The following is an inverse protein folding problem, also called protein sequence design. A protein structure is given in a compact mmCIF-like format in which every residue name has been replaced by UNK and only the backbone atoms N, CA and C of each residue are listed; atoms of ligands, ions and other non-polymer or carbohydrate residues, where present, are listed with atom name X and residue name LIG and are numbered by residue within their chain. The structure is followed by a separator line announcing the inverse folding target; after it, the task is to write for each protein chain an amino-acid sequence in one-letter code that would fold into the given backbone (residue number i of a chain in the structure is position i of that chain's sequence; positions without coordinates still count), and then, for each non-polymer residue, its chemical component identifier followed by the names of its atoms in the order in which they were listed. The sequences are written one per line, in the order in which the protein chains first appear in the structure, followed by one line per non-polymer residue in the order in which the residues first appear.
data_IF_622795603055
#
_entry.id   IF_622795603055
#
_cell.length_a   1.000
_cell.length_b   1.000
_cell.length_c   1.000
_cell.angle_alpha   90.00
_cell.angle_beta   90.00
_cell.angle_gamma   90.00
#
_symmetry.space_group_name_H-M   'P 1'
#
loop_
_entity.id
_entity.type
_entity.pdbx_description
1 polymer ?
#
# COMPACT_ATOMS: atom_id res chain seq x y z
N UNK A 1 -9.58 -21.21 -14.18
CA UNK A 1 -9.52 -19.73 -14.39
C UNK A 1 -10.32 -19.39 -13.58
N UNK A 2 -10.14 -18.62 -12.63
CA UNK A 2 -10.95 -17.16 -11.93
C UNK A 2 -10.86 -16.12 -12.65
N UNK A 3 -11.76 -15.56 -12.71
CA UNK A 3 -12.23 -13.91 -12.65
C UNK A 3 -11.61 -13.30 -12.56
N UNK A 4 -10.77 -12.39 -13.29
CA UNK A 4 -9.53 -11.45 -12.63
C UNK A 4 -10.70 -9.53 -13.11
N UNK A 5 -10.51 -8.88 -11.79
CA UNK A 5 -10.80 -7.56 -12.10
C UNK A 5 -10.22 -6.97 -13.21
N UNK A 6 -11.08 -6.30 -13.90
CA UNK A 6 -10.35 -5.30 -15.25
C UNK A 6 -9.04 -4.60 -15.11
N UNK A 7 -8.63 -4.14 -13.75
CA UNK A 7 -7.31 -3.44 -13.51
C UNK A 7 -7.13 -4.52 -12.03
N UNK A 8 -5.99 -5.15 -11.97
CA UNK A 8 -4.95 -5.65 -11.16
C UNK A 8 -3.61 -4.96 -10.33
N UNK A 9 -3.01 -4.88 -9.17
CA UNK A 9 -2.38 -4.93 -9.56
C UNK A 9 -1.12 -6.06 -8.84
N UNK A 10 -0.10 -6.45 -9.30
CA UNK A 10 0.64 -7.37 -8.75
C UNK A 10 1.26 -7.59 -7.07
N UNK A 11 1.09 -8.85 -6.30
CA UNK A 11 1.69 -8.61 -4.88
C UNK A 11 2.79 -8.79 -4.96
N UNK A 12 3.72 -8.44 -4.38
CA UNK A 12 5.46 -8.66 -4.15
C UNK A 12 5.37 -9.25 -3.54
N UNK A 13 6.00 -9.94 -3.83
CA UNK A 13 6.58 -11.71 -2.66
C UNK A 13 7.75 -10.61 -1.71
N UNK A 14 8.32 -9.37 -1.44
CA UNK A 14 9.19 -8.95 -0.83
C UNK A 14 7.68 -8.56 0.16
N UNK A 15 6.25 -8.14 0.23
CA UNK A 15 6.14 -7.33 1.15
C UNK A 15 4.02 -7.62 0.67
N UNK A 16 4.48 -9.23 1.44
CA UNK A 16 3.09 -10.40 0.95
C UNK A 16 1.81 -9.96 1.68
N UNK A 17 1.65 -9.38 2.75
CA UNK A 17 0.46 -9.15 3.47
C UNK A 17 -0.19 -7.77 3.13
N UNK A 18 -1.14 -7.81 2.48
CA UNK A 18 -1.98 -6.31 2.16
C UNK A 18 -3.08 -6.39 3.30
N UNK A 19 -4.11 -5.54 3.44
CA UNK A 19 -4.95 -5.40 4.26
C UNK A 19 -6.51 -4.33 3.92
N UNK A 20 -7.36 -4.53 3.98
CA UNK A 20 -8.74 -3.28 4.13
C UNK A 20 -9.25 -3.01 5.29
N UNK A 21 -8.12 -3.21 6.09
CA UNK A 21 -8.81 -2.31 7.56
C UNK A 21 -7.95 -1.17 7.49
N UNK A 22 -8.59 -0.26 7.77
CA UNK A 22 -8.50 1.43 7.26
C UNK A 22 -8.91 1.93 5.94
N UNK A 23 -8.45 1.00 5.18
CA UNK A 23 -8.87 1.96 3.51
C UNK A 23 -10.19 1.00 2.86
N UNK A 24 -10.55 -0.06 3.47
CA UNK A 24 -12.20 -0.22 3.27
C UNK A 24 -12.65 0.75 3.61
N UNK A 25 -12.93 1.51 4.16
CA UNK A 25 -13.40 2.76 4.72
C UNK A 25 -13.40 4.29 4.19
N UNK A 26 -12.01 4.32 3.46
CA UNK A 26 -12.21 5.70 2.28
C UNK A 26 -12.22 4.55 0.84
N UNK A 27 -12.03 3.77 0.11
CA UNK A 27 -12.52 3.00 -0.84
C UNK A 27 -13.27 1.77 -0.19
N UNK A 28 -14.87 1.72 0.13
CA UNK A 28 -15.71 0.41 0.23
C UNK A 28 -16.15 -0.09 -0.98
N UNK A 29 -16.14 0.99 -1.81
CA UNK A 29 -16.49 0.16 -3.03
C UNK A 29 -15.45 -0.26 -4.31
N UNK A 30 -15.30 -1.20 -5.21
CA UNK A 30 -14.43 -1.51 -6.45
C UNK A 30 -14.29 -0.19 -6.75
N UNK A 31 -12.69 -0.19 -7.05
CA UNK A 31 -11.90 0.74 -7.74
C UNK A 31 -12.40 0.75 -9.83
N UNK A 32 -12.64 1.81 -10.16
CA UNK A 32 -12.84 2.03 -11.15
C UNK A 32 -11.73 1.82 -12.45
N UNK A 33 -11.30 1.36 -14.04
CA UNK A 33 -10.00 2.02 -14.32
C UNK A 33 -9.42 3.46 -14.21
N UNK A 34 -10.19 4.21 -14.30
CA UNK A 34 -10.29 6.00 -14.05
C UNK A 34 -10.07 6.23 -12.57
N UNK A 35 -10.34 5.38 -11.83
CA UNK A 35 -9.96 6.19 -10.00
C UNK A 35 -8.72 5.26 -10.14
N UNK A 36 -8.07 4.29 -10.64
CA UNK A 36 -7.02 3.81 -10.34
C UNK A 36 -6.03 4.65 -11.17
N UNK A 37 -6.05 5.25 -11.82
CA UNK A 37 -5.24 5.72 -13.14
C UNK A 37 -4.93 7.03 -12.99
N UNK A 38 -5.79 7.65 -12.15
CA UNK A 38 -5.63 9.27 -12.00
C UNK A 38 -5.55 9.41 -9.96
N UNK A 39 -5.91 8.47 -9.60
CA UNK A 39 -6.15 8.22 -8.04
C UNK A 39 -5.02 7.54 -7.19
N UNK A 40 -4.52 6.34 -7.85
CA UNK A 40 -4.39 5.35 -7.12
C UNK A 40 -2.46 5.23 -7.19
N UNK A 41 -2.26 5.34 -8.56
CA UNK A 41 -0.79 5.54 -8.85
C UNK A 41 -0.15 6.90 -8.68
N UNK A 42 -1.26 7.92 -8.71
CA UNK A 42 -0.61 9.42 -8.44
C UNK A 42 -0.05 9.09 -6.66
N UNK A 43 -1.55 8.48 -5.95
CA UNK A 43 -1.01 8.28 -4.41
C UNK A 43 0.12 7.55 -3.80
N UNK A 44 0.15 6.38 -4.91
CA UNK A 44 1.47 5.77 -4.70
C UNK A 44 3.12 6.47 -4.80
N UNK A 45 3.16 7.52 -6.10
CA UNK A 45 3.77 7.84 -5.97
C UNK A 45 4.65 9.17 -4.69
N UNK A 46 3.27 9.56 -4.51
CA UNK A 46 3.44 10.89 -3.90
C UNK A 46 3.73 10.05 -2.48
N UNK A 47 3.63 9.33 -2.12
CA UNK A 47 3.98 8.40 -0.82
C UNK A 47 5.26 7.84 -0.72
N UNK A 48 5.50 7.38 -1.86
CA UNK A 48 7.10 7.09 -2.11
C UNK A 48 8.03 8.07 -2.15
N UNK A 49 7.74 9.31 -2.45
CA UNK A 49 8.46 10.63 -2.42
C UNK A 49 8.55 11.26 -0.99
N UNK A 50 7.31 10.99 -0.39
CA UNK A 50 7.66 11.28 0.92
C UNK A 50 8.24 10.37 2.15
N UNK A 51 8.18 9.28 1.90
CA UNK A 51 8.97 8.40 2.40
C UNK A 51 10.54 8.08 2.13
N UNK A 52 10.71 9.04 0.84
CA UNK A 52 12.22 9.21 0.44
C UNK A 52 12.62 10.54 1.27
N UNK A 53 11.76 11.53 1.59
CA UNK A 53 12.22 12.57 1.97
C UNK A 53 12.67 12.30 3.70
N UNK A 54 11.41 11.77 4.06
CA UNK A 54 11.61 11.17 5.52
C UNK A 54 12.94 10.46 5.93
N UNK A 55 13.61 9.28 4.77
CA UNK A 55 14.76 8.80 5.06
C UNK A 55 14.06 7.59 5.37
N UNK A 56 12.38 7.44 4.85
CA UNK A 56 12.20 5.83 5.27
C UNK A 56 12.32 4.96 4.56
N UNK A 57 11.96 4.95 3.33
CA UNK A 57 12.47 4.36 1.70
C UNK A 57 13.99 4.11 1.25
N UNK A 58 13.97 2.81 0.99
CA UNK A 58 14.95 2.82 -0.01
C UNK A 58 15.15 2.21 -0.91
N UNK A 59 17.02 2.54 -1.70
CA UNK A 59 16.92 1.93 -3.02
C UNK A 59 16.33 0.61 -3.60
N UNK A 60 16.49 -0.55 -2.62
CA UNK A 60 15.79 -1.66 -2.81
C UNK A 60 14.45 -2.20 -2.17
N UNK A 61 13.57 -1.18 -1.86
CA UNK A 61 12.19 -1.34 -1.37
C UNK A 61 10.84 -1.68 -2.59
N UNK A 62 11.62 -1.15 -3.52
CA UNK A 62 10.88 -1.10 -4.49
C UNK A 62 11.84 -1.83 -5.78
N UNK A 63 11.14 -2.29 -7.09
CA UNK A 63 11.70 -3.02 -8.01
C UNK A 63 11.32 -2.22 -9.51
N UNK A 64 10.34 -1.50 -9.27
CA UNK A 64 9.89 -0.88 -9.79
C UNK A 64 8.63 0.06 -9.97
N UNK A 65 7.70 0.37 -10.76
CA UNK A 65 6.49 1.83 -10.62
C UNK A 65 5.43 0.95 -10.41
N UNK A 66 5.41 -0.37 -10.18
CA UNK A 66 3.79 -1.03 -9.92
C UNK A 66 3.99 -0.77 -8.59
N UNK A 67 2.57 -0.50 -8.23
CA UNK A 67 2.26 -0.08 -6.54
C UNK A 67 2.67 -0.83 -5.53
N UNK A 68 3.22 -1.01 -4.36
CA UNK A 68 3.67 -1.44 -3.76
C UNK A 68 3.06 -1.13 -2.16
N UNK A 69 2.92 0.60 -1.76
CA UNK A 69 2.30 1.12 -0.79
C UNK A 69 0.53 0.64 -1.13
N UNK A 70 0.03 1.12 -1.97
CA UNK A 70 -1.49 0.98 -2.35
C UNK A 70 -1.47 -0.70 -2.92
N UNK A 71 -2.35 -1.61 -2.98
CA UNK A 71 -2.39 -3.01 -4.17
C UNK A 71 -3.90 -2.21 -3.94
N UNK A 72 -4.13 -3.27 -5.55
CA UNK A 72 -5.34 -3.26 -5.79
C UNK A 72 -5.80 -4.73 -6.16
N UNK A 73 -6.38 -5.53 -5.34
CA UNK A 73 -6.81 -7.06 -5.24
C UNK A 73 -8.29 -7.62 -6.00
N UNK A 74 -8.91 -8.09 -6.89
CA UNK A 74 -10.77 -8.66 -7.10
C UNK A 74 -11.02 -7.06 -7.17
N UNK A 75 -10.73 -5.51 -7.57
CA UNK A 75 -11.04 -4.70 -7.69
C UNK A 75 -10.99 -4.12 -6.43
N UNK A 76 -10.99 -3.94 -5.14
CA UNK A 76 -10.30 -3.91 -3.55
C UNK A 76 -9.47 -3.05 -3.55
N UNK A 77 -9.40 -1.88 -2.99
CA UNK A 77 -7.63 -0.97 -2.87
C UNK A 77 -7.52 -1.92 -1.20
N UNK A 78 -6.35 -1.71 -0.74
CA UNK A 78 -5.46 -2.62 -0.04
C UNK A 78 -4.14 -1.82 0.54
N UNK A 79 -3.99 -1.63 1.51
CA UNK A 79 -2.74 -1.18 1.81
C UNK A 79 -1.45 -2.27 2.60
N UNK A 80 -0.28 -2.04 1.82
CA UNK A 80 0.40 -3.11 2.32
C UNK A 80 1.36 -2.96 3.30
N UNK A 81 0.75 -3.80 4.40
CA UNK A 81 0.81 -3.80 5.59
C UNK A 81 2.46 -4.14 5.94
N UNK A 82 2.87 -4.69 5.12
CA UNK A 82 4.32 -5.84 5.24
C UNK A 82 5.41 -4.91 4.56
N UNK A 83 5.19 -3.26 4.01
CA UNK A 83 5.68 -2.87 3.67
C UNK A 83 5.53 -0.96 4.85
N UNK A 84 4.18 -0.89 4.93
CA UNK A 84 3.98 -0.12 6.08
C UNK A 84 4.76 -0.33 7.12
N UNK A 85 4.73 -1.28 7.97
CA UNK A 85 5.31 -1.97 8.76
C UNK A 85 7.06 -1.57 8.87
N UNK A 86 7.28 -0.95 7.91
CA UNK A 86 9.05 -0.45 7.60
C UNK A 86 8.74 0.89 8.30
N UNK A 87 7.85 1.61 8.02
CA UNK A 87 7.74 3.14 8.73
C UNK A 87 7.81 2.70 10.33
N UNK A 88 7.35 2.29 10.82
CA UNK A 88 7.85 2.19 12.40
C UNK A 88 8.75 0.75 12.71
N UNK A 89 9.89 0.81 11.67
CA UNK A 89 11.18 0.19 11.78
C UNK A 89 11.90 1.53 11.46
N UNK A 90 11.91 2.45 10.76
CA UNK A 90 13.15 3.09 10.05
C UNK A 90 13.20 5.09 10.66
N UNK A 91 11.21 5.26 11.25
CA UNK A 91 10.93 6.35 11.50
C UNK A 91 11.59 6.64 13.18
N UNK A 92 12.45 7.57 13.37
CA UNK A 92 12.48 7.91 14.74
C UNK A 92 11.85 8.07 15.87
N UNK A 93 11.73 6.79 16.97
CA UNK A 93 10.94 6.95 18.05
C UNK A 93 9.29 6.24 17.40
N UNK A 94 9.33 5.97 15.90
CA UNK A 94 8.45 4.73 16.23
C UNK A 94 8.30 3.47 16.80
N UNK A 95 7.41 2.65 16.45
CA UNK A 95 7.56 0.99 16.56
C UNK A 95 6.77 0.33 15.36
N UNK A 96 6.89 -0.80 14.83
CA UNK A 96 6.22 -1.54 14.07
C UNK A 96 4.60 -1.89 14.89
N UNK A 97 4.28 -1.86 16.19
CA UNK A 97 3.54 -2.32 17.06
C UNK A 97 3.03 -1.06 16.42
N UNK A 98 3.18 0.35 16.65
CA UNK A 98 2.37 1.43 16.16
C UNK A 98 1.91 1.27 15.20
N UNK A 99 2.28 0.97 14.39
CA UNK A 99 2.04 0.73 12.86
C UNK A 99 1.14 -0.45 13.08
N UNK A 100 0.67 -1.29 13.39
CA UNK A 100 -0.41 -2.50 13.69
C UNK A 100 -1.56 -1.41 14.39
N UNK A 101 -1.30 -1.09 15.50
CA UNK A 101 -2.50 -0.46 16.29
C UNK A 101 -3.30 0.35 15.48
N UNK A 102 -2.47 1.60 14.37
CA UNK A 102 -2.62 2.18 13.44
C UNK A 102 -3.97 1.77 12.49
N UNK A 103 -4.11 0.60 12.17
CA UNK A 103 -4.32 -0.35 10.91
C UNK A 103 -5.42 -1.26 11.88
N UNK A 104 -5.10 -1.99 12.77
CA UNK A 104 -6.63 -3.03 13.16
C UNK A 104 -6.78 -2.32 14.60
N UNK A 105 -6.64 -1.45 14.95
CA UNK A 105 -7.05 -0.90 16.48
C UNK A 105 -6.55 -1.70 17.72
N UNK A 106 -6.98 -1.86 18.94
CA UNK A 106 -6.50 -3.09 20.04
C UNK A 106 -7.08 -4.33 19.87
#
# INVERSE_FOLDING_TARGET
MGTSWIIEGQVDPRWPVNTRGNVGEVFPEVLTPLSYRLGVIHAEKAWRDAYTELGVARKGDFSGDDPVIVGLYGGYAYLNLSYLRILGVRAPGSSPQAIHLAFFGE
#
